data_IF_495467095049
#
_entry.id   IF_495467095049
#
_cell.length_a   1.000
_cell.length_b   1.000
_cell.length_c   1.000
_cell.angle_alpha   90.00
_cell.angle_beta   90.00
_cell.angle_gamma   90.00
#
_symmetry.space_group_name_H-M   'P 1'
#
loop_
_entity.id
_entity.type
_entity.pdbx_description
1 polymer ?
#
# COMPACT_ATOMS: atom_id res chain seq x y z
N UNK A 1 -0.88 -10.40 -7.65
CA UNK A 1 -2.28 -9.59 -6.14
C UNK A 1 -3.09 -9.03 -7.41
N UNK A 2 -4.51 -9.96 -7.29
CA UNK A 2 -5.96 -9.33 -8.00
C UNK A 2 -6.20 -8.17 -7.76
N UNK A 3 -6.02 -6.99 -8.00
CA UNK A 3 -6.44 -5.40 -7.82
C UNK A 3 -7.57 -5.35 -7.57
N UNK A 4 -8.56 -6.30 -8.42
CA UNK A 4 -10.11 -6.30 -8.67
C UNK A 4 -10.90 -7.31 -7.60
N UNK A 5 -10.27 -8.24 -6.67
CA UNK A 5 -10.40 -8.75 -5.48
C UNK A 5 -10.60 -7.72 -4.38
N UNK A 6 -9.19 -7.26 -4.19
CA UNK A 6 -8.99 -6.54 -3.40
C UNK A 6 -9.83 -4.90 -3.04
N UNK A 7 -10.36 -4.33 -4.34
CA UNK A 7 -11.39 -3.23 -4.07
C UNK A 7 -12.66 -3.67 -3.96
N UNK A 8 -13.06 -4.84 -3.67
CA UNK A 8 -14.30 -5.69 -3.51
C UNK A 8 -14.65 -5.94 -2.08
N UNK A 9 -13.30 -6.62 -1.57
CA UNK A 9 -13.46 -7.53 -0.48
C UNK A 9 -13.06 -6.46 0.77
N UNK A 10 -12.33 -5.42 0.34
CA UNK A 10 -11.28 -5.06 1.71
C UNK A 10 -11.85 -3.56 1.37
N UNK A 11 -12.46 -3.09 0.38
CA UNK A 11 -12.50 -1.93 0.07
C UNK A 11 -11.68 -0.32 -0.14
N UNK A 12 -10.40 -0.88 -0.96
CA UNK A 12 -9.24 0.03 -1.44
C UNK A 12 -9.36 0.12 -2.42
N UNK A 13 -9.05 1.53 -3.01
CA UNK A 13 -8.60 2.21 -3.96
C UNK A 13 -7.29 1.70 -4.85
N UNK A 14 -7.69 0.94 -5.88
CA UNK A 14 -6.61 0.14 -6.53
C UNK A 14 -5.22 1.21 -7.26
N UNK A 15 -5.87 2.83 -6.87
CA UNK A 15 -4.21 3.78 -7.19
C UNK A 15 -3.45 3.57 -5.55
N UNK A 16 -3.85 3.11 -4.52
CA UNK A 16 -3.18 2.79 -2.96
C UNK A 16 -2.50 1.15 -3.54
N UNK A 17 -2.78 0.43 -3.63
CA UNK A 17 -2.27 -1.21 -3.80
C UNK A 17 -1.29 -0.73 -5.24
N UNK A 18 -1.74 -0.19 -6.61
CA UNK A 18 -1.08 0.22 -7.13
C UNK A 18 0.48 0.90 -6.79
N UNK A 19 0.15 1.99 -5.94
CA UNK A 19 2.03 2.87 -5.72
C UNK A 19 2.26 1.97 -4.59
N UNK A 20 1.66 1.12 -3.72
CA UNK A 20 2.54 0.41 -2.85
C UNK A 20 3.25 -0.90 -3.67
N UNK A 21 2.84 -1.17 -4.32
CA UNK A 21 3.07 -2.26 -5.31
C UNK A 21 4.55 -2.01 -6.20
N UNK A 22 4.41 -0.44 -6.70
CA UNK A 22 5.76 0.40 -7.09
C UNK A 22 6.83 0.58 -6.46
N UNK A 23 6.36 1.32 -5.16
CA UNK A 23 7.19 1.40 -3.81
C UNK A 23 7.80 0.20 -3.65
N UNK A 24 7.35 -1.01 -3.32
CA UNK A 24 8.15 -2.12 -2.63
C UNK A 24 8.52 -3.22 -3.71
N UNK A 25 8.51 -2.41 -5.29
CA UNK A 25 8.88 -4.08 -6.11
C UNK A 25 9.97 -2.92 -7.15
N UNK A 26 9.64 -1.44 -6.99
CA UNK A 26 11.04 -0.80 -8.12
C UNK A 26 11.72 -0.16 -7.21
N UNK A 27 11.91 0.03 -5.73
CA UNK A 27 12.97 0.53 -4.58
C UNK A 27 13.68 -0.07 -4.19
N UNK A 28 15.19 -0.30 -3.90
CA UNK A 28 15.40 -1.03 -3.17
C UNK A 28 17.07 -0.49 -3.60
N UNK A 29 17.49 -1.04 -2.08
CA UNK A 29 19.26 -0.66 -1.97
C UNK A 29 19.78 -1.95 -2.59
N UNK A 30 21.06 -1.75 -3.11
CA UNK A 30 22.16 -2.92 -3.68
C UNK A 30 22.33 -3.75 -2.73
N UNK A 31 21.95 -4.02 -1.32
CA UNK A 31 22.04 -4.67 -0.88
C UNK A 31 20.71 -5.65 -0.11
N UNK A 32 19.53 -5.19 -0.32
CA UNK A 32 18.37 -5.75 -0.16
C UNK A 32 17.19 -5.73 -1.33
N UNK A 33 17.01 -5.19 -3.07
CA UNK A 33 16.97 -4.92 -3.62
C UNK A 33 17.02 -5.65 -4.59
N UNK A 34 15.95 -7.08 -4.89
CA UNK A 34 15.98 -8.07 -5.91
C UNK A 34 16.28 -7.61 -7.61
N UNK A 35 15.41 -6.12 -7.51
CA UNK A 35 15.29 -5.56 -8.59
C UNK A 35 15.42 -3.53 -8.78
N UNK A 36 17.13 -3.91 -8.27
CA UNK A 36 17.82 -2.84 -8.51
C UNK A 36 18.10 -2.16 -9.27
N UNK A 37 17.10 -2.21 -10.31
CA UNK A 37 17.49 -1.45 -12.13
C UNK A 37 17.04 -0.20 -12.22
N UNK A 38 16.29 0.58 -11.49
CA UNK A 38 15.58 1.90 -12.08
C UNK A 38 15.73 3.25 -11.13
N UNK A 39 14.89 2.83 -9.63
CA UNK A 39 14.45 4.18 -8.81
C UNK A 39 15.39 4.45 -7.36
N UNK A 40 16.57 3.91 -7.00
CA UNK A 40 17.19 4.05 -5.86
C UNK A 40 16.58 3.66 -4.82
N UNK A 41 17.19 3.86 -3.61
CA UNK A 41 16.41 3.76 -2.28
C UNK A 41 15.23 4.34 -1.31
N UNK A 42 14.69 3.65 -0.73
CA UNK A 42 13.46 4.31 -0.51
C UNK A 42 13.56 5.45 0.07
N UNK A 43 12.99 6.76 0.02
CA UNK A 43 13.17 8.11 0.94
C UNK A 43 12.56 7.65 2.31
N UNK A 44 12.98 8.69 3.32
CA UNK A 44 12.28 8.65 4.84
C UNK A 44 10.44 9.08 4.21
N UNK A 45 9.76 10.15 3.40
CA UNK A 45 8.69 10.17 3.11
C UNK A 45 7.99 8.98 3.01
N UNK A 46 8.49 8.18 1.52
CA UNK A 46 7.74 6.97 1.28
C UNK A 46 7.92 5.76 2.40
N UNK A 47 9.12 5.42 3.35
CA UNK A 47 8.91 4.29 4.10
C UNK A 47 7.57 4.94 4.84
N UNK A 48 7.87 6.01 5.16
CA UNK A 48 6.33 6.21 6.48
C UNK A 48 4.83 6.21 5.37
N UNK A 49 5.17 6.16 4.23
CA UNK A 49 3.59 5.79 3.88
C UNK A 49 3.57 4.76 3.60
N UNK A 50 4.51 4.13 3.32
CA UNK A 50 4.46 2.26 3.38
C UNK A 50 3.75 1.68 4.68
N UNK A 51 4.62 2.18 5.74
CA UNK A 51 4.18 1.86 7.07
C UNK A 51 3.30 2.22 7.36
N UNK A 52 2.43 3.39 7.09
CA UNK A 52 1.37 3.81 7.50
C UNK A 52 0.04 3.07 6.30
N UNK A 53 0.01 2.31 5.23
CA UNK A 53 -0.25 1.97 4.50
C UNK A 53 -0.23 0.74 4.87
N UNK A 54 0.48 0.17 5.05
CA UNK A 54 0.22 -1.39 6.06
C UNK A 54 -0.41 -1.59 6.90
N UNK A 55 -0.40 -0.52 7.96
CA UNK A 55 -0.98 0.06 9.24
C UNK A 55 -2.87 -0.29 8.76
N UNK A 56 -2.83 0.42 8.06
CA UNK A 56 -4.34 1.13 7.47
C UNK A 56 -4.74 -0.45 7.10
N UNK A 57 -3.69 -1.50 6.04
CA UNK A 57 -4.32 -2.28 5.39
C UNK A 57 -5.01 -3.54 6.20
N UNK A 58 -3.71 -3.70 7.50
CA UNK A 58 -3.87 -4.81 8.50
C UNK A 58 -5.34 -4.28 9.16
N UNK A 59 -5.30 -2.53 10.01
CA UNK A 59 -6.76 -2.91 10.30
C UNK A 59 -7.76 -2.67 9.51
N UNK A 60 -7.77 -2.52 8.02
CA UNK A 60 -8.70 -2.86 7.26
C UNK A 60 -9.17 -4.54 7.42
N UNK A 61 -8.64 -5.17 7.46
CA UNK A 61 -8.49 -6.64 7.44
C UNK A 61 -9.69 -7.60 9.09
N UNK A 62 -9.03 -6.43 9.93
CA UNK A 62 -10.21 -7.15 10.70
C UNK A 62 -11.15 -6.23 10.92
N UNK A 63 -11.63 -5.26 10.26
CA UNK A 63 -12.48 -4.26 10.47
C UNK A 63 -13.67 -5.70 9.47
N UNK A 64 -13.49 -5.87 8.37
CA UNK A 64 -14.29 -6.46 7.32
C UNK A 64 -15.43 -7.75 8.20
N UNK A 65 -14.90 -8.35 8.87
CA UNK A 65 -16.13 -9.22 10.00
C UNK A 65 -16.76 -9.11 10.75
N UNK A 66 -16.44 -7.38 10.94
CA UNK A 66 -17.11 -6.70 12.30
C UNK A 66 -18.14 -5.76 11.60
N UNK A 67 -18.10 -4.87 10.30
CA UNK A 67 -18.73 -3.73 10.23
C UNK A 67 -19.50 -3.98 8.79
N UNK A 68 -20.70 -4.01 8.88
CA UNK A 68 -21.88 -3.98 8.13
C UNK A 68 -21.31 -3.16 6.52
N UNK A 69 -20.77 -2.36 6.63
CA UNK A 69 -20.55 -1.60 5.72
C UNK A 69 -18.94 -0.84 6.07
N UNK A 70 -17.71 -0.26 4.80
CA UNK A 70 -16.40 0.37 5.49
C UNK A 70 -16.67 1.18 4.68
N UNK A 71 -16.26 2.54 4.50
CA UNK A 71 -15.25 3.51 3.78
C UNK A 71 -14.58 3.25 2.63
N UNK A 72 -14.10 3.30 1.63
CA UNK A 72 -13.09 3.15 0.76
C UNK A 72 -11.81 3.89 0.88
N UNK A 73 -10.64 3.11 1.22
CA UNK A 73 -9.78 3.59 1.37
C UNK A 73 -9.10 4.26 0.55
N UNK A 74 -8.62 5.32 0.54
CA UNK A 74 -8.04 6.35 -0.69
C UNK A 74 -6.48 6.77 -1.00
N UNK A 75 -5.96 7.08 -1.37
CA UNK A 75 -4.66 8.33 -1.40
C UNK A 75 -4.52 9.14 -0.22
N UNK A 76 -6.46 9.86 -0.21
CA UNK A 76 -6.35 11.03 0.26
C UNK A 76 -6.40 11.00 2.04
N UNK A 77 -6.55 9.20 2.22
CA UNK A 77 -6.75 8.69 3.81
C UNK A 77 -5.48 8.34 4.58
N UNK A 78 -4.37 8.89 3.55
CA UNK A 78 -2.75 8.24 3.98
C UNK A 78 -1.79 9.60 3.63
N UNK A 79 -0.92 9.60 4.05
CA UNK A 79 0.19 10.34 4.78
C UNK A 79 0.89 10.92 2.82
N UNK A 80 0.80 12.22 2.80
CA UNK A 80 1.39 12.77 1.19
C UNK A 80 2.49 12.42 1.04
N UNK A 81 2.49 11.57 -0.05
CA UNK A 81 4.01 11.13 -1.11
C UNK A 81 4.43 12.77 -1.61
#
# INVERSE_FOLDING_TARGET
>A
MNLKRAKEIYRIDPKVLTKLSELTSTKGDEKTGRKFKSAGPLIAMEIRWIEATIKTIIRRVGEIDTAASLPIITMNDLPKL
#
